data_IF_100500953115
#
_entry.id   IF_100500953115
#
_cell.length_a   1.000
_cell.length_b   1.000
_cell.length_c   1.000
_cell.angle_alpha   90.00
_cell.angle_beta   90.00
_cell.angle_gamma   90.00
#
_symmetry.space_group_name_H-M   'P 1'
#
loop_
_entity.id
_entity.type
_entity.pdbx_description
1 polymer ?
#
# COMPACT_ATOMS: atom_id res chain seq x y z
N UNK A 1 -5.17 -10.86 -15.78
CA UNK A 1 -4.45 -10.46 -14.45
C UNK A 1 -5.52 -11.10 -13.54
N UNK A 2 -4.74 -11.69 -12.42
CA UNK A 2 -5.73 -12.31 -11.21
C UNK A 2 -5.84 -11.88 -10.01
N UNK A 3 -6.41 -10.30 -10.57
CA UNK A 3 -7.28 -9.54 -8.93
C UNK A 3 -8.59 -9.58 -9.46
N UNK A 4 -9.72 -9.59 -8.69
CA UNK A 4 -10.40 -9.60 -8.48
C UNK A 4 -11.20 -7.85 -8.84
N UNK A 5 -12.40 -7.16 -9.65
CA UNK A 5 -12.43 -6.13 -9.83
C UNK A 5 -12.59 -4.97 -8.38
N UNK A 6 -11.98 -4.12 -8.87
CA UNK A 6 -12.12 -3.39 -7.45
C UNK A 6 -11.68 -3.62 -6.39
N UNK A 7 -12.49 -2.38 -5.17
CA UNK A 7 -12.06 -2.97 -3.86
C UNK A 7 -12.47 -1.52 -2.90
N UNK A 8 -13.36 -1.86 -2.45
CA UNK A 8 -13.74 -0.61 -1.10
C UNK A 8 -13.27 -0.34 -0.15
N UNK A 9 -12.07 -0.15 0.32
CA UNK A 9 -11.58 0.46 2.10
C UNK A 9 -11.03 1.67 2.30
N UNK A 10 -10.74 1.98 3.84
CA UNK A 10 -10.17 2.99 3.83
C UNK A 10 -10.23 3.21 5.38
N UNK A 11 -9.76 4.45 5.92
CA UNK A 11 -9.86 4.48 7.17
C UNK A 11 -10.79 5.56 7.99
N UNK A 12 -11.44 5.46 8.93
CA UNK A 12 -12.46 6.57 9.15
C UNK A 12 -12.49 7.81 9.67
N UNK A 13 -12.86 8.98 8.92
CA UNK A 13 -13.14 10.55 8.65
C UNK A 13 -12.42 10.33 7.53
N UNK A 14 -11.61 9.53 6.25
CA UNK A 14 -11.17 9.41 5.27
C UNK A 14 -12.26 8.81 3.96
N UNK A 15 -12.64 9.55 2.79
CA UNK A 15 -13.25 8.95 1.71
C UNK A 15 -12.01 8.29 0.57
N UNK A 16 -11.03 8.39 0.85
CA UNK A 16 -9.90 7.73 -0.13
C UNK A 16 -8.24 7.57 0.33
N UNK A 17 -7.63 7.80 -0.25
CA UNK A 17 -6.27 7.08 0.00
C UNK A 17 -5.53 5.69 0.17
N UNK A 18 -6.52 4.85 0.31
CA UNK A 18 -6.24 3.17 0.29
C UNK A 18 -7.26 2.78 -1.07
N UNK A 19 -6.22 1.79 -1.63
CA UNK A 19 -7.12 1.36 -2.89
C UNK A 19 -7.14 -0.26 -2.72
N UNK A 20 -8.45 -1.09 -2.59
CA UNK A 20 -8.57 -2.41 -1.92
C UNK A 20 -8.56 -3.06 -3.41
N UNK A 21 -7.88 -4.31 -2.78
CA UNK A 21 -7.67 -5.44 -3.98
C UNK A 21 -7.52 -6.57 -3.63
N UNK A 22 -8.23 -7.50 -4.05
CA UNK A 22 -8.08 -8.87 -3.56
C UNK A 22 -7.31 -9.94 -4.94
N UNK A 23 -7.30 -11.12 -4.12
CA UNK A 23 -7.12 -11.70 -5.36
C UNK A 23 -8.28 -12.72 -6.17
N UNK A 24 -7.81 -13.15 -7.31
CA UNK A 24 -9.38 -14.11 -7.94
C UNK A 24 -8.96 -16.05 -7.14
N UNK A 25 -8.11 -15.86 -6.87
CA UNK A 25 -7.26 -17.26 -6.30
C UNK A 25 -6.83 -16.68 -4.75
N UNK A 26 -7.82 -16.75 -3.75
CA UNK A 26 -7.20 -16.71 -2.29
C UNK A 26 -7.16 -17.69 -1.78
N UNK A 27 -7.72 -19.07 -1.81
CA UNK A 27 -6.88 -20.30 -1.02
C UNK A 27 -5.81 -20.89 -1.79
N UNK A 28 -5.57 -20.70 -3.34
CA UNK A 28 -3.99 -20.90 -3.34
C UNK A 28 -3.04 -19.49 -3.21
N UNK A 29 -3.04 -18.76 -2.93
CA UNK A 29 -2.09 -17.38 -2.88
C UNK A 29 -2.70 -16.79 -1.40
N UNK A 30 -2.89 -17.76 -0.15
CA UNK A 30 -3.57 -16.80 0.96
C UNK A 30 -2.93 -15.42 0.91
N UNK A 31 -1.53 -15.58 1.45
CA UNK A 31 -0.66 -14.30 1.49
C UNK A 31 -0.98 -12.88 0.60
N UNK A 32 -1.97 -13.23 -0.18
CA UNK A 32 -2.39 -11.84 -1.07
C UNK A 32 -3.84 -12.17 -1.37
N UNK A 33 -4.26 -12.84 -0.56
CA UNK A 33 -6.37 -12.95 -0.84
C UNK A 33 -6.55 -11.39 -0.69
N UNK A 34 -5.79 -10.28 0.46
CA UNK A 34 -5.91 -9.19 0.47
C UNK A 34 -4.49 -8.30 0.05
N UNK A 35 -4.76 -7.46 -0.98
CA UNK A 35 -3.78 -6.95 -1.88
C UNK A 35 -3.08 -4.70 -1.21
N UNK A 36 -3.95 -4.84 -0.43
CA UNK A 36 -4.34 -3.34 -0.58
C UNK A 36 -3.15 -2.29 -0.43
N UNK A 37 -3.32 -1.23 -1.79
CA UNK A 37 -2.19 -0.60 -1.84
C UNK A 37 -2.58 1.27 -0.88
N UNK A 38 -1.89 1.73 0.02
CA UNK A 38 -1.68 2.92 0.98
C UNK A 38 -1.31 3.49 0.40
N UNK A 39 -1.57 4.71 0.06
CA UNK A 39 -1.08 6.60 -0.78
C UNK A 39 -0.37 7.21 0.27
N UNK A 40 0.40 7.55 0.49
CA UNK A 40 1.43 8.36 1.53
C UNK A 40 1.77 9.33 0.91
N UNK A 41 1.33 10.47 1.41
CA UNK A 41 1.60 12.11 1.17
C UNK A 41 3.56 11.93 1.14
N UNK A 42 3.88 12.43 -0.09
CA UNK A 42 5.28 12.82 0.19
C UNK A 42 6.10 14.22 0.41
N UNK A 43 7.11 14.82 0.90
CA UNK A 43 7.77 16.02 0.79
C UNK A 43 7.73 16.39 -1.11
N UNK A 44 7.76 17.74 -0.72
CA UNK A 44 7.92 18.51 -2.09
C UNK A 44 9.04 18.34 -2.83
N UNK A 45 9.19 17.60 -3.90
CA UNK A 45 10.76 17.66 -4.84
C UNK A 45 11.36 16.15 -4.42
N UNK A 46 10.82 15.52 -3.44
CA UNK A 46 11.02 13.98 -3.40
C UNK A 46 12.37 14.15 -2.56
N UNK A 47 12.97 14.66 -1.75
CA UNK A 47 14.28 14.73 -0.98
C UNK A 47 13.72 14.42 0.54
N UNK A 48 14.55 13.31 1.37
CA UNK A 48 14.55 12.55 2.21
C UNK A 48 15.70 12.27 2.91
N UNK A 49 15.66 12.52 4.48
CA UNK A 49 16.36 12.13 5.28
C UNK A 49 16.40 10.72 5.48
N UNK A 50 17.82 9.84 5.33
CA UNK A 50 17.76 8.55 5.44
C UNK A 50 16.99 8.50 6.84
N UNK A 51 16.98 8.72 7.74
CA UNK A 51 16.48 8.14 9.33
C UNK A 51 14.51 8.27 9.29
N UNK A 52 13.97 9.25 8.42
CA UNK A 52 12.65 8.71 7.61
C UNK A 52 12.33 7.91 7.14
N UNK A 53 13.10 7.39 5.86
CA UNK A 53 13.14 6.59 5.30
C UNK A 53 12.88 5.71 5.81
N UNK A 54 13.97 4.81 6.69
CA UNK A 54 13.72 3.87 7.67
C UNK A 54 12.82 3.82 8.48
N UNK A 55 12.32 4.75 9.15
CA UNK A 55 11.46 4.84 10.27
C UNK A 55 9.76 4.46 9.01
N UNK A 56 10.14 4.93 7.97
CA UNK A 56 8.68 4.66 7.15
C UNK A 56 8.71 2.95 6.93
N UNK A 57 10.10 2.01 6.32
CA UNK A 57 10.37 0.47 6.14
C UNK A 57 10.37 0.12 7.13
N UNK A 58 10.67 0.10 9.06
CA UNK A 58 10.27 -0.01 9.84
C UNK A 58 8.60 -0.16 10.52
N UNK A 59 7.62 1.16 9.81
CA UNK A 59 6.11 0.34 9.72
C UNK A 59 5.65 -0.25 8.53
N UNK A 60 6.20 -0.19 7.93
CA UNK A 60 5.95 -0.72 6.48
C UNK A 60 6.04 -2.60 6.67
N UNK A 61 7.73 -2.77 6.97
CA UNK A 61 7.66 -4.39 7.29
C UNK A 61 6.91 -5.15 8.64
N UNK A 62 6.71 -4.16 9.12
CA UNK A 62 5.72 -4.80 10.42
C UNK A 62 4.49 -5.13 9.90
N UNK A 63 3.56 -4.15 9.11
CA UNK A 63 2.24 -4.03 8.82
C UNK A 63 1.74 -4.44 7.58
N UNK A 64 2.87 -3.96 6.30
CA UNK A 64 2.48 -4.20 5.35
C UNK A 64 3.39 -5.28 4.31
N UNK A 65 3.54 -5.32 2.95
CA UNK A 65 4.19 -6.39 2.75
C UNK A 65 5.54 -6.00 2.37
N UNK A 66 6.28 -4.94 2.40
CA UNK A 66 7.88 -4.88 2.62
C UNK A 66 7.88 -4.44 1.19
N UNK A 67 6.89 -3.88 0.43
CA UNK A 67 7.09 -3.61 -1.12
C UNK A 67 6.55 -2.43 -1.24
N UNK A 68 7.26 -1.52 -2.02
CA UNK A 68 6.59 -0.50 -2.28
C UNK A 68 7.08 0.35 -4.03
N UNK A 69 6.35 1.01 -3.99
CA UNK A 69 6.77 1.67 -4.90
C UNK A 69 7.14 3.13 -4.70
N UNK A 70 8.49 3.98 -5.16
CA UNK A 70 8.86 4.86 -4.91
C UNK A 70 8.76 5.82 -6.62
N UNK A 71 8.44 6.05 -6.69
CA UNK A 71 7.31 7.01 -6.25
C UNK A 71 5.75 6.56 -7.76
N UNK A 72 4.65 6.89 -7.00
CA UNK A 72 3.79 6.76 -8.09
C UNK A 72 3.23 8.25 -9.37
N UNK A 73 3.08 7.93 -10.05
CA UNK A 73 2.92 8.58 -11.30
C UNK A 73 1.78 10.07 -11.15
N UNK A 74 0.96 9.91 -9.71
CA UNK A 74 0.17 10.60 -9.48
C UNK A 74 -0.06 11.52 -8.22
#
# INVERSE_FOLDING_TARGET
THWKHGGIVGVFGYGGGVIGRYSDQPEMFPGVAHFHTLRINQPMGHFYDTKFLESLMELWERRGSGITNMHGAT
#
